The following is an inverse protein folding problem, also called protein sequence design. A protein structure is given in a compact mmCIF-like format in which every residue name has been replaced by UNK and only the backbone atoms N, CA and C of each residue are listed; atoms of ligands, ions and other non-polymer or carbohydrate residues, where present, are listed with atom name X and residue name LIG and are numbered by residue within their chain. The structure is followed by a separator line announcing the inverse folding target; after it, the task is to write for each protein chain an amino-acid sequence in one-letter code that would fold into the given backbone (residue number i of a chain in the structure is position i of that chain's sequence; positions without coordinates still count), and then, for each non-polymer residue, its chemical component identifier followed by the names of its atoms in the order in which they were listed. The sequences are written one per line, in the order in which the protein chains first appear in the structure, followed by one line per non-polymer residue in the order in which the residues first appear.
data_IF_267009612007
#
_entry.id   IF_267009612007
#
_cell.length_a   1.000
_cell.length_b   1.000
_cell.length_c   1.000
_cell.angle_alpha   90.00
_cell.angle_beta   90.00
_cell.angle_gamma   90.00
#
_symmetry.space_group_name_H-M   'P 1'
#
loop_
_entity.id
_entity.type
_entity.pdbx_description
1 polymer ?
#
# COMPACT_ATOMS: atom_id res chain seq x y z
N UNK A 1 10.26 11.77 -23.20
CA UNK A 1 10.84 10.93 -24.16
C UNK A 1 10.31 9.42 -23.74
N UNK A 2 10.05 9.34 -21.86
CA UNK A 2 9.71 8.02 -21.45
C UNK A 2 8.00 7.98 -22.26
N UNK A 3 6.96 8.70 -22.62
CA UNK A 3 5.75 8.46 -23.49
C UNK A 3 6.03 7.72 -25.08
N UNK A 4 7.14 8.06 -25.08
CA UNK A 4 7.64 7.57 -26.90
C UNK A 4 8.23 6.68 -26.92
N UNK A 5 9.07 6.13 -25.66
CA UNK A 5 9.70 4.57 -25.41
C UNK A 5 8.92 4.43 -25.37
N UNK A 6 7.91 4.28 -24.37
CA UNK A 6 6.83 3.43 -23.78
C UNK A 6 5.56 3.02 -24.97
N UNK A 7 5.77 4.09 -25.96
CA UNK A 7 4.49 3.84 -27.05
C UNK A 7 5.62 2.93 -27.64
N UNK A 8 6.68 2.91 -28.06
CA UNK A 8 7.19 2.04 -29.32
C UNK A 8 7.51 0.69 -28.61
N UNK A 9 7.91 0.70 -27.39
CA UNK A 9 7.86 -0.75 -26.84
C UNK A 9 7.02 -1.49 -26.90
N UNK A 10 5.74 -0.83 -26.25
CA UNK A 10 4.42 -1.35 -26.06
C UNK A 10 3.65 -1.87 -27.39
N UNK A 11 4.06 -1.05 -28.44
CA UNK A 11 3.43 -1.38 -29.70
C UNK A 11 4.26 -2.46 -30.36
N UNK A 12 5.25 -2.34 -30.46
CA UNK A 12 6.13 -3.56 -30.75
C UNK A 12 5.87 -5.03 -30.05
N UNK A 13 5.86 -5.06 -29.11
CA UNK A 13 5.12 -6.31 -27.94
C UNK A 13 3.78 -6.71 -28.57
N UNK A 14 2.73 -5.59 -28.93
CA UNK A 14 1.41 -5.49 -29.12
C UNK A 14 1.59 -6.35 -29.85
N UNK A 15 2.49 -5.61 -31.39
CA UNK A 15 2.49 -6.24 -32.60
C UNK A 15 2.71 -8.28 -32.67
N UNK A 16 3.78 -8.31 -31.88
CA UNK A 16 4.28 -9.45 -32.02
C UNK A 16 3.38 -10.41 -31.22
N UNK A 17 2.48 -9.98 -30.08
CA UNK A 17 1.55 -10.63 -29.67
C UNK A 17 0.28 -11.03 -30.36
N UNK A 18 0.04 -9.95 -31.33
CA UNK A 18 -1.25 -10.04 -31.77
C UNK A 18 -1.12 -11.35 -33.02
N UNK A 19 0.31 -10.91 -33.75
CA UNK A 19 0.91 -12.16 -34.65
C UNK A 19 1.00 -13.53 -33.94
N UNK A 20 1.08 -13.58 -32.97
CA UNK A 20 0.83 -14.81 -31.86
C UNK A 20 -0.30 -15.53 -31.35
N UNK A 21 -0.80 -14.47 -31.88
CA UNK A 21 -2.77 -14.46 -31.42
C UNK A 21 -2.93 -14.83 -29.78
N UNK A 22 -1.66 -14.23 -28.69
CA UNK A 22 -2.41 -14.27 -27.39
C UNK A 22 -3.23 -12.69 -27.51
N UNK A 23 -3.05 -11.91 -28.18
CA UNK A 23 -3.97 -10.37 -28.36
C UNK A 23 -5.01 -10.64 -29.33
N UNK A 24 -6.07 -10.07 -29.15
CA UNK A 24 -6.56 -9.61 -30.24
C UNK A 24 -6.77 -8.25 -31.05
N UNK A 25 -7.48 -7.79 -31.83
CA UNK A 25 -6.81 -6.50 -32.49
C UNK A 25 -6.76 -5.21 -31.25
N UNK A 26 -8.41 -5.40 -30.66
CA UNK A 26 -8.35 -4.86 -29.30
C UNK A 26 -7.53 -4.53 -28.19
N UNK A 27 -7.56 -6.06 -28.27
CA UNK A 27 -6.58 -5.97 -26.68
C UNK A 27 -5.25 -5.64 -27.06
N UNK A 28 -4.89 -5.30 -28.45
CA UNK A 28 -3.68 -5.14 -29.02
C UNK A 28 -3.38 -3.22 -28.88
N UNK A 29 -4.20 -2.88 -28.87
CA UNK A 29 -5.06 -1.62 -28.58
C UNK A 29 -4.59 -0.64 -27.86
N UNK A 30 -4.90 -1.69 -27.02
CA UNK A 30 -5.58 -1.70 -25.28
C UNK A 30 -4.27 -1.73 -24.54
N UNK A 31 -3.78 -2.86 -24.92
CA UNK A 31 -1.93 -3.08 -24.46
C UNK A 31 -0.77 -1.95 -24.70
N UNK A 32 -0.93 -1.57 -25.93
CA UNK A 32 -0.41 -0.64 -26.48
C UNK A 32 -0.69 1.07 -25.68
N UNK A 33 -2.05 1.54 -25.20
CA UNK A 33 -2.68 2.46 -24.71
C UNK A 33 -1.52 2.15 -23.32
N UNK A 34 -2.57 1.37 -22.54
CA UNK A 34 -2.03 1.02 -20.98
C UNK A 34 -0.54 0.78 -20.88
N UNK A 35 0.24 0.30 -21.90
CA UNK A 35 1.72 -0.04 -21.81
C UNK A 35 2.66 1.21 -21.70
N UNK A 36 1.94 2.18 -22.90
CA UNK A 36 2.20 3.34 -22.70
C UNK A 36 2.41 4.38 -21.43
N UNK A 37 1.35 4.09 -21.02
CA UNK A 37 0.37 5.03 -19.56
C UNK A 37 1.64 4.53 -18.25
N UNK A 38 1.78 2.83 -18.55
CA UNK A 38 2.41 2.29 -17.59
C UNK A 38 4.25 2.43 -17.40
N UNK A 39 4.35 2.44 -18.54
CA UNK A 39 5.88 3.23 -18.99
C UNK A 39 6.19 4.52 -18.30
N UNK A 40 5.44 5.34 -19.09
CA UNK A 40 5.67 6.74 -18.86
C UNK A 40 5.40 7.79 -17.50
N UNK A 41 4.33 6.62 -16.68
CA UNK A 41 3.80 7.36 -15.46
C UNK A 41 4.06 6.36 -14.11
N UNK A 42 4.81 5.06 -14.44
CA UNK A 42 5.18 4.28 -13.89
C UNK A 42 6.62 3.59 -13.39
N UNK A 43 7.43 4.29 -14.60
CA UNK A 43 8.60 4.16 -14.90
C UNK A 43 8.79 2.25 -15.56
N UNK A 44 10.01 2.01 -15.98
CA UNK A 44 10.67 1.04 -17.09
C UNK A 44 10.21 0.01 -15.55
N UNK A 45 10.38 0.23 -14.26
CA UNK A 45 10.44 -0.67 -13.58
C UNK A 45 9.30 -1.49 -13.77
N UNK A 46 8.03 -0.60 -13.68
CA UNK A 46 6.53 -1.17 -13.93
C UNK A 46 6.08 -1.97 -15.30
N UNK A 47 6.63 -0.84 -16.40
CA UNK A 47 6.60 -1.77 -17.74
C UNK A 47 7.35 -3.05 -17.63
N UNK A 48 8.54 -3.50 -17.54
CA UNK A 48 9.20 -4.76 -17.04
C UNK A 48 8.32 -5.66 -16.32
N UNK A 49 7.19 -5.79 -15.21
CA UNK A 49 6.90 -6.17 -14.13
C UNK A 49 5.30 -6.42 -14.87
N UNK A 50 5.23 -5.55 -15.79
CA UNK A 50 3.71 -5.69 -16.81
C UNK A 50 4.21 -6.72 -17.75
N UNK A 51 5.23 -6.55 -18.30
CA UNK A 51 5.71 -7.55 -19.94
C UNK A 51 6.15 -8.67 -19.49
N UNK A 52 6.25 -9.05 -18.00
CA UNK A 52 6.72 -10.53 -17.18
C UNK A 52 5.57 -11.08 -16.91
N UNK A 53 4.73 -10.06 -16.17
CA UNK A 53 3.20 -10.45 -16.03
C UNK A 53 2.54 -11.35 -17.33
N UNK A 54 2.57 -10.46 -18.64
CA UNK A 54 1.93 -10.72 -19.68
C UNK A 54 2.39 -11.87 -20.47
N UNK A 55 4.00 -11.82 -20.65
CA UNK A 55 4.73 -12.85 -21.12
C UNK A 55 4.74 -14.20 -20.40
N UNK A 56 4.69 -14.30 -19.24
CA UNK A 56 4.61 -15.48 -18.33
C UNK A 56 3.24 -16.18 -18.46
N UNK A 57 2.42 -15.69 -18.05
CA UNK A 57 0.95 -15.77 -18.08
C UNK A 57 0.56 -16.54 -19.64
N UNK A 58 1.35 -15.76 -20.86
CA UNK A 58 0.66 -16.65 -22.41
C UNK A 58 1.83 -17.80 -22.56
N UNK A 59 2.96 -17.88 -22.25
CA UNK A 59 3.37 -19.15 -22.03
C UNK A 59 2.62 -20.32 -21.57
N UNK A 60 2.66 -19.85 -20.28
CA UNK A 60 1.52 -21.06 -18.98
C UNK A 60 0.37 -21.46 -19.86
N UNK A 61 -0.34 -20.14 -20.35
CA UNK A 61 -1.38 -20.37 -21.27
C UNK A 61 -1.15 -22.10 -22.22
N UNK A 62 -0.12 -21.34 -23.41
CA UNK A 62 0.55 -22.15 -24.63
C UNK A 62 0.80 -23.71 -24.25
N UNK A 63 1.17 -23.62 -23.10
CA UNK A 63 1.99 -25.33 -22.74
C UNK A 63 0.84 -26.11 -22.40
N UNK A 64 -0.55 -25.51 -21.88
CA UNK A 64 -1.56 -25.98 -21.59
C UNK A 64 -2.28 -26.02 -22.23
N UNK A 65 -2.57 -25.72 -22.96
CA UNK A 65 -3.80 -25.95 -24.41
C UNK A 65 -3.25 -27.16 -25.56
N UNK A 66 -3.31 -28.45 -25.01
CA UNK A 66 -3.13 -29.53 -25.72
C UNK A 66 -4.62 -29.98 -26.77
N UNK A 67 -5.64 -28.91 -26.24
CA UNK A 67 -7.11 -29.29 -27.11
C UNK A 67 -7.43 -28.50 -27.72
N UNK A 68 -8.09 -28.30 -28.84
CA UNK A 68 -8.19 -27.56 -29.89
C UNK A 68 -9.70 -26.55 -29.47
N UNK A 69 -9.43 -25.60 -28.59
CA UNK A 69 -10.38 -24.18 -28.51
C UNK A 69 -9.39 -23.14 -28.99
N UNK A 70 -9.87 -23.45 -30.26
CA UNK A 70 -9.69 -21.36 -31.29
C UNK A 70 -9.99 -20.93 -30.26
N UNK A 71 -9.27 -20.14 -29.19
CA UNK A 71 -9.75 -18.63 -28.51
C UNK A 71 -9.10 -17.67 -29.37
N UNK A 72 -9.91 -16.95 -29.61
CA UNK A 72 -9.31 -15.47 -29.95
C UNK A 72 -8.25 -14.88 -28.94
N UNK A 73 -7.41 -13.75 -29.08
CA UNK A 73 -6.53 -13.92 -28.40
C UNK A 73 -7.14 -12.38 -27.14
N UNK A 74 -6.47 -12.05 -26.33
CA UNK A 74 -6.83 -11.36 -25.16
C UNK A 74 -7.50 -10.31 -25.73
N UNK A 75 -8.66 -9.76 -25.66
CA UNK A 75 -9.69 -8.28 -25.51
C UNK A 75 -9.20 -7.10 -24.76
N UNK A 76 -9.94 -6.16 -25.49
CA UNK A 76 -9.34 -5.12 -24.32
C UNK A 76 -10.02 -4.77 -23.05
N UNK A 77 -11.52 -5.45 -22.83
CA UNK A 77 -11.82 -5.53 -21.41
C UNK A 77 -10.89 -6.54 -20.01
N UNK A 78 -10.42 -7.73 -21.03
CA UNK A 78 -9.28 -8.60 -20.72
C UNK A 78 -7.80 -7.61 -20.17
N UNK A 79 -7.58 -6.88 -20.76
CA UNK A 79 -6.52 -5.90 -20.34
C UNK A 79 -6.69 -5.15 -19.37
N UNK A 80 -7.40 -4.35 -19.91
CA UNK A 80 -8.16 -3.48 -18.37
C UNK A 80 -8.37 -4.08 -17.18
N UNK A 81 -9.27 -4.99 -17.47
CA UNK A 81 -9.49 -5.86 -15.79
C UNK A 81 -8.34 -6.12 -15.16
N UNK A 82 -7.27 -6.64 -16.19
CA UNK A 82 -6.20 -6.86 -15.17
C UNK A 82 -4.94 -5.79 -14.93
N UNK A 83 -4.79 -4.69 -15.45
CA UNK A 83 -4.09 -3.74 -15.09
C UNK A 83 -4.51 -2.51 -14.92
N UNK A 84 -5.97 -1.78 -14.96
CA UNK A 84 -6.55 -0.97 -14.52
C UNK A 84 -5.85 -0.36 -13.30
N UNK A 85 -5.81 -1.27 -12.16
CA UNK A 85 -5.36 -1.13 -10.60
C UNK A 85 -4.06 -0.03 -10.82
N UNK A 86 -2.56 -1.29 -11.89
CA UNK A 86 -1.73 -0.58 -11.57
C UNK A 86 -1.99 0.89 -12.30
N UNK A 87 -2.33 0.86 -13.10
CA UNK A 87 -2.58 2.06 -13.73
C UNK A 87 -2.36 3.28 -13.23
N UNK A 88 -3.77 3.06 -12.54
CA UNK A 88 -4.31 4.17 -11.65
C UNK A 88 -3.15 4.49 -10.71
N UNK A 89 -2.49 3.31 -10.13
CA UNK A 89 -1.31 3.99 -8.92
C UNK A 89 -0.51 4.37 -9.13
N UNK A 90 0.62 3.90 -10.80
CA UNK A 90 1.33 4.42 -11.50
C UNK A 90 1.04 6.14 -11.87
N UNK A 91 -0.10 6.50 -12.40
CA UNK A 91 -0.69 7.85 -12.43
C UNK A 91 -0.48 8.42 -11.02
N UNK A 92 -0.92 7.65 -9.84
CA UNK A 92 -0.64 8.66 -8.30
C UNK A 92 0.96 9.19 -8.55
N UNK A 93 1.53 7.59 -8.64
CA UNK A 93 2.84 7.78 -8.17
C UNK A 93 3.29 8.70 -9.01
N UNK A 94 2.88 8.96 -10.28
CA UNK A 94 3.54 9.87 -11.25
C UNK A 94 3.35 11.39 -11.07
N UNK A 95 2.49 11.73 -10.55
CA UNK A 95 1.87 13.00 -9.71
C UNK A 95 2.41 13.40 -8.35
N UNK A 96 2.34 12.57 -7.55
CA UNK A 96 2.83 12.60 -5.91
C UNK A 96 4.32 12.40 -5.87
N UNK A 97 5.25 11.47 -6.91
CA UNK A 97 6.34 10.91 -6.61
C UNK A 97 6.70 10.32 -5.14
N UNK A 98 5.41 9.66 -4.91
CA UNK A 98 5.59 8.68 -3.23
C UNK A 98 5.83 7.24 -4.02
N UNK A 99 6.94 6.69 -3.57
CA UNK A 99 7.47 5.87 -3.51
C UNK A 99 5.71 4.09 -3.08
N UNK A 100 5.37 5.01 -2.38
CA UNK A 100 4.42 3.73 -1.55
C UNK A 100 3.32 3.42 -2.96
N UNK A 101 2.77 4.11 -3.68
CA UNK A 101 1.78 4.22 -4.93
C UNK A 101 2.69 3.21 -5.71
N UNK A 102 3.97 3.30 -6.15
CA UNK A 102 4.74 2.62 -7.00
C UNK A 102 4.39 1.00 -6.51
N UNK A 103 4.66 0.86 -5.30
CA UNK A 103 4.72 -0.69 -4.37
C UNK A 103 3.26 -1.02 -4.39
N UNK A 104 2.14 -0.43 -4.49
CA UNK A 104 0.54 -0.33 -4.72
C UNK A 104 0.12 -0.80 -5.76
N UNK A 105 1.34 -0.12 -7.03
CA UNK A 105 0.65 -0.40 -8.71
C UNK A 105 1.55 -1.57 -8.84
N UNK A 106 2.52 -2.27 -8.24
CA UNK A 106 3.05 -3.72 -8.05
C UNK A 106 2.14 -4.56 -7.62
N UNK A 107 1.25 -4.27 -6.42
CA UNK A 107 0.31 -5.04 -5.97
C UNK A 107 -0.67 -5.64 -6.69
N UNK A 108 -1.26 -4.55 -7.75
CA UNK A 108 -2.32 -4.61 -8.40
C UNK A 108 -1.57 -5.53 -9.35
N UNK A 109 -0.67 -5.44 -10.04
CA UNK A 109 0.13 -6.47 -11.23
C UNK A 109 0.24 -7.96 -10.31
N UNK A 110 0.80 -8.27 -9.13
CA UNK A 110 1.04 -9.52 -8.67
C UNK A 110 -0.21 -10.01 -8.16
N UNK A 111 -1.18 -9.33 -8.06
CA UNK A 111 -2.35 -9.97 -7.89
C UNK A 111 -2.84 -10.52 -9.20
N UNK A 112 -3.44 -9.58 -10.24
CA UNK A 112 -3.56 -10.33 -11.50
C UNK A 112 -2.59 -11.49 -12.28
N UNK A 113 -1.50 -11.49 -11.86
CA UNK A 113 0.37 -12.60 -12.06
C UNK A 113 -0.96 -13.88 -11.13
N UNK A 114 -0.42 -13.91 -9.97
CA UNK A 114 -1.45 -14.63 -8.94
C UNK A 114 -2.57 -15.46 -9.77
N UNK A 115 -3.64 -14.77 -9.88
CA UNK A 115 -4.74 -14.82 -10.27
C UNK A 115 -4.90 -15.95 -11.47
N UNK A 116 -3.99 -15.21 -12.48
CA UNK A 116 -3.81 -15.99 -14.31
C UNK A 116 -3.19 -17.36 -13.80
N UNK A 117 -2.27 -17.48 -12.89
CA UNK A 117 -1.20 -18.46 -12.28
C UNK A 117 -1.95 -19.47 -11.73
N UNK A 118 -3.07 -18.87 -10.60
CA UNK A 118 -3.65 -19.74 -10.25
C UNK A 118 -4.91 -20.41 -10.82
N UNK A 119 -5.26 -19.98 -12.06
CA UNK A 119 -6.38 -20.39 -12.49
C UNK A 119 -5.88 -20.94 -13.95
N UNK A 120 -4.75 -20.51 -14.47
CA UNK A 120 -4.33 -21.81 -16.11
C UNK A 120 -3.30 -22.73 -15.15
N UNK A 121 -2.67 -22.85 -14.56
CA UNK A 121 -1.89 -23.71 -13.64
C UNK A 121 -2.72 -24.65 -13.41
N UNK A 122 -3.85 -24.25 -12.45
CA UNK A 122 -4.97 -24.54 -11.04
C UNK A 122 -6.00 -25.65 -11.91
N UNK A 123 -6.51 -25.52 -12.73
CA UNK A 123 -7.10 -26.28 -13.86
C UNK A 123 -6.80 -27.74 -14.49
N UNK A 124 -5.25 -27.61 -14.50
CA UNK A 124 -4.46 -29.18 -14.54
C UNK A 124 -4.32 -29.74 -13.48
N UNK A 125 -5.01 -29.63 -12.13
CA UNK A 125 -4.84 -30.03 -11.12
C UNK A 125 -6.15 -31.76 -10.75
N UNK A 126 -4.89 -32.39 -10.97
CA UNK A 126 -5.79 -34.07 -10.99
C UNK A 126 -6.09 -34.08 -9.45
N UNK A 127 -6.10 -33.19 -8.52
CA UNK A 127 -6.75 -33.35 -6.76
C UNK A 127 -8.15 -32.68 -6.40
N UNK A 128 -7.98 -32.59 -5.48
CA UNK A 128 -9.71 -32.15 -4.99
C UNK A 128 -9.67 -30.77 -5.37
N UNK A 129 -10.65 -30.20 -5.89
CA UNK A 129 -10.98 -28.99 -5.71
C UNK A 129 -11.86 -28.71 -4.95
N UNK A 130 -12.09 -27.22 -3.77
CA UNK A 130 -13.30 -27.48 -3.32
C UNK A 130 -13.08 -26.17 -3.18
N UNK A 131 -14.24 -25.58 -2.80
CA UNK A 131 -14.97 -24.21 -2.31
C UNK A 131 -13.93 -23.47 -1.09
N UNK A 132 -13.70 -22.15 -1.45
CA UNK A 132 -12.70 -21.20 -0.57
C UNK A 132 -13.43 -21.24 0.44
N UNK A 133 -14.80 -21.15 0.30
CA UNK A 133 -15.68 -20.84 1.70
C UNK A 133 -16.09 -22.03 2.33
N UNK A 134 -16.06 -23.32 2.06
CA UNK A 134 -16.59 -23.90 3.25
C UNK A 134 -16.19 -25.07 2.82
N UNK A 135 -14.68 -25.32 2.62
CA UNK A 135 -13.70 -26.82 1.70
C UNK A 135 -14.61 -27.97 1.49
N UNK A 136 -15.96 -27.25 0.71
CA UNK A 136 -16.36 -28.78 0.08
C UNK A 136 -16.18 -29.04 -1.34
N UNK A 137 -15.97 -29.98 -1.85
CA UNK A 137 -15.26 -30.40 -2.93
C UNK A 137 -16.62 -29.57 -4.03
N UNK A 138 -16.17 -29.38 -4.87
CA UNK A 138 -16.78 -29.07 -6.17
C UNK A 138 -16.28 -29.34 -7.45
N UNK A 139 -16.50 -29.08 -8.68
CA UNK A 139 -16.56 -29.45 -9.88
C UNK A 139 -15.38 -28.74 -10.26
N UNK A 140 -14.62 -29.14 -11.48
CA UNK A 140 -13.65 -28.02 -12.15
C UNK A 140 -13.98 -26.82 -12.83
N UNK A 141 -13.62 -26.01 -12.46
CA UNK A 141 -13.63 -24.70 -12.86
C UNK A 141 -14.74 -23.72 -12.91
N UNK A 142 -15.43 -24.37 -11.49
CA UNK A 142 -16.67 -23.55 -10.99
C UNK A 142 -15.57 -22.25 -10.25
N UNK A 143 -16.45 -21.13 -10.08
CA UNK A 143 -15.90 -20.04 -9.64
C UNK A 143 -16.06 -20.11 -8.46
N UNK A 144 -14.87 -19.50 -7.85
CA UNK A 144 -14.22 -19.80 -6.62
C UNK A 144 -13.76 -21.46 -5.70
N UNK A 145 -13.76 -22.23 -6.85
CA UNK A 145 -12.95 -23.16 -6.32
C UNK A 145 -11.73 -23.02 -6.61
N UNK A 146 -10.95 -23.53 -5.15
CA UNK A 146 -9.59 -23.93 -5.28
C UNK A 146 -8.88 -24.99 -5.25
N UNK A 147 -7.52 -25.06 -5.64
CA UNK A 147 -6.62 -26.16 -5.68
C UNK A 147 -5.78 -26.23 -4.81
N UNK A 148 -5.35 -27.12 -4.39
CA UNK A 148 -3.45 -27.00 -3.87
C UNK A 148 -2.59 -26.53 -4.93
N UNK A 149 -2.50 -27.43 -6.02
CA UNK A 149 -2.00 -26.45 -7.56
C UNK A 149 -1.90 -25.38 -7.31
N UNK A 150 -3.43 -24.63 -7.58
CA UNK A 150 -3.57 -23.78 -8.01
C UNK A 150 -3.20 -22.33 -6.95
N UNK A 151 -3.06 -22.96 -5.58
CA UNK A 151 -2.99 -21.83 -4.66
C UNK A 151 -1.21 -21.64 -4.60
N UNK A 152 -0.85 -22.84 -4.78
CA UNK A 152 0.63 -22.83 -4.64
C UNK A 152 1.13 -21.61 -6.18
N UNK A 153 0.47 -22.12 -7.02
CA UNK A 153 0.99 -20.52 -8.46
C UNK A 153 0.25 -19.57 -7.76
N UNK A 154 -0.33 -19.34 -7.48
CA UNK A 154 -1.11 -18.02 -6.94
C UNK A 154 0.14 -17.17 -6.24
N UNK A 155 0.37 -18.04 -5.02
CA UNK A 155 1.92 -17.58 -4.31
C UNK A 155 2.82 -17.60 -5.26
N UNK A 156 3.48 -18.24 -5.84
CA UNK A 156 4.93 -18.14 -6.40
C UNK A 156 4.67 -17.20 -8.09
N UNK A 157 3.41 -16.68 -8.62
CA UNK A 157 3.19 -15.88 -9.45
C UNK A 157 3.41 -14.49 -8.53
N UNK A 158 2.95 -14.11 -7.26
CA UNK A 158 3.03 -13.05 -6.59
C UNK A 158 4.70 -13.17 -6.11
N UNK A 159 5.38 -14.22 -6.08
CA UNK A 159 6.75 -13.94 -5.59
C UNK A 159 7.30 -13.66 -6.54
N UNK A 160 7.02 -13.72 -7.91
CA UNK A 160 7.85 -13.93 -8.79
C UNK A 160 7.70 -12.43 -9.04
N UNK A 161 6.74 -11.49 -9.13
CA UNK A 161 6.35 -10.03 -9.37
C UNK A 161 7.41 -9.25 -8.23
N UNK A 162 6.80 -9.95 -7.45
CA UNK A 162 7.58 -9.33 -6.25
C UNK A 162 9.01 -9.31 -6.06
N UNK A 163 9.74 -10.42 -6.41
CA UNK A 163 11.43 -10.24 -6.22
C UNK A 163 11.42 -9.42 -7.62
N UNK A 164 10.86 -9.69 -8.89
CA UNK A 164 11.25 -8.62 -9.99
C UNK A 164 11.45 -7.58 -9.44
N UNK A 165 10.61 -7.05 -8.61
CA UNK A 165 10.37 -5.57 -8.61
C UNK A 165 11.87 -5.06 -7.62
N UNK A 166 11.85 -5.53 -6.16
CA UNK A 166 13.13 -5.17 -5.65
C UNK A 166 14.36 -5.56 -6.32
N UNK A 167 14.51 -6.29 -7.14
CA UNK A 167 15.68 -6.60 -7.83
C UNK A 167 15.78 -5.18 -9.04
N UNK A 168 14.84 -4.48 -9.53
CA UNK A 168 14.80 -3.42 -10.26
C UNK A 168 14.66 -2.40 -9.51
N UNK A 169 13.74 -2.04 -8.51
CA UNK A 169 13.81 -0.84 -7.76
C UNK A 169 15.38 -0.98 -7.18
N UNK A 170 16.12 -2.18 -6.25
CA UNK A 170 17.19 -1.94 -5.95
C UNK A 170 18.08 -1.41 -6.76
N UNK A 171 18.29 -1.54 -8.37
CA UNK A 171 19.25 -1.62 -9.38
C UNK A 171 18.93 0.36 -9.56
N UNK A 172 17.86 0.94 -9.39
CA UNK A 172 17.43 1.91 -9.61
C UNK A 172 17.59 2.99 -8.60
N UNK A 173 17.34 2.69 -7.45
CA UNK A 173 17.08 3.70 -5.83
C UNK A 173 18.07 3.13 -4.98
N UNK A 174 18.75 1.89 -5.22
CA UNK A 174 19.70 1.12 -3.77
C UNK A 174 19.08 0.36 -3.43
N UNK A 175 20.02 -0.66 -3.14
CA UNK A 175 19.48 -1.55 -2.14
C UNK A 175 19.64 -1.50 -0.54
N UNK A 176 18.24 -1.58 0.26
CA UNK A 176 18.01 -0.90 1.48
C UNK A 176 17.05 -2.00 1.93
N UNK A 177 17.20 -2.08 3.11
CA UNK A 177 16.23 -3.12 4.31
C UNK A 177 14.69 -2.90 4.14
N UNK A 178 14.75 -1.52 3.67
CA UNK A 178 13.13 -1.42 3.31
C UNK A 178 12.72 -2.20 1.85
N UNK A 179 12.93 -2.67 1.11
CA UNK A 179 13.19 -3.78 0.31
C UNK A 179 12.42 -5.07 0.92
N UNK A 180 12.96 -5.38 1.74
CA UNK A 180 12.58 -6.86 2.48
C UNK A 180 10.35 -5.83 2.92
N UNK A 181 10.56 -5.40 3.16
CA UNK A 181 9.00 -4.77 3.62
C UNK A 181 8.68 -4.78 2.30
N UNK A 182 8.98 -4.13 0.82
CA UNK A 182 8.14 -4.37 -0.14
C UNK A 182 8.13 -5.58 -1.03
N UNK A 183 9.28 -6.53 -0.80
CA UNK A 183 8.68 -7.48 -1.00
C UNK A 183 7.21 -8.20 -0.15
N UNK A 184 7.63 -8.30 0.92
CA UNK A 184 6.42 -9.18 1.73
C UNK A 184 5.25 -8.64 1.34
N UNK A 185 5.05 -6.95 0.97
CA UNK A 185 3.60 -6.17 1.23
C UNK A 185 3.12 -6.80 -0.36
N UNK A 186 4.19 -6.93 -1.67
CA UNK A 186 3.84 -7.17 -2.92
C UNK A 186 3.52 -8.57 -2.55
N UNK A 187 4.12 -9.69 -2.16
CA UNK A 187 3.90 -10.96 -2.04
C UNK A 187 2.11 -10.77 -1.48
N UNK A 188 2.45 -10.54 -0.15
CA UNK A 188 1.29 -10.85 0.16
C UNK A 188 -0.54 -10.07 -0.26
N UNK A 189 0.01 -8.72 -1.19
CA UNK A 189 -1.05 -8.33 -1.69
C UNK A 189 -1.54 -8.75 -2.90
N UNK A 190 -0.32 -9.48 -3.63
CA UNK A 190 -1.05 -10.27 -5.00
C UNK A 190 -1.34 -11.89 -4.62
N UNK A 191 -1.12 -12.34 -3.55
CA UNK A 191 -1.72 -13.72 -3.03
C UNK A 191 -3.08 -13.36 -2.45
N UNK A 192 -3.33 -12.31 -1.35
CA UNK A 192 -4.52 -12.03 -0.90
C UNK A 192 -5.78 -11.44 -2.25
N UNK A 193 -5.26 -10.84 -3.35
CA UNK A 193 -5.53 -10.44 -4.35
C UNK A 193 -6.62 -11.92 -5.20
N UNK A 194 -5.87 -12.87 -5.52
CA UNK A 194 -6.21 -13.85 -6.41
C UNK A 194 -7.45 -14.65 -5.07
N UNK A 195 -7.06 -14.42 -3.84
CA UNK A 195 -7.89 -14.89 -2.83
C UNK A 195 -9.61 -14.21 -2.42
N UNK A 196 -9.48 -12.72 -3.24
CA UNK A 196 -10.58 -12.00 -3.01
C UNK A 196 -10.95 -12.03 -4.15
N UNK A 197 -10.66 -12.43 -5.30
CA UNK A 197 -11.22 -12.66 -6.27
C UNK A 197 -11.67 -13.78 -6.12
N UNK A 198 -11.72 -15.12 -5.83
CA UNK A 198 -12.18 -16.49 -5.45
C UNK A 198 -13.49 -15.96 -4.82
N UNK A 199 -13.50 -15.53 -3.71
CA UNK A 199 -14.44 -14.90 -2.85
C UNK A 199 -16.05 -14.32 -3.59
N UNK A 200 -15.17 -13.05 -4.31
CA UNK A 200 -15.99 -12.23 -5.53
C UNK A 200 -16.75 -13.50 -6.37
N UNK A 201 -15.74 -14.12 -6.85
CA UNK A 201 -16.16 -15.23 -7.97
C UNK A 201 -17.40 -16.17 -7.53
N UNK A 202 -17.44 -15.87 -6.31
CA UNK A 202 -18.59 -16.90 -5.33
C UNK A 202 -19.71 -15.94 -5.38
N UNK A 203 -19.75 -14.98 -4.41
CA UNK A 203 -20.85 -13.94 -4.59
C UNK A 203 -21.66 -13.45 -5.47
N UNK A 204 -20.51 -12.83 -6.22
CA UNK A 204 -20.80 -11.61 -7.65
C UNK A 204 -20.95 -12.07 -8.91
N UNK A 205 -20.10 -12.98 -9.38
CA UNK A 205 -20.51 -13.57 -10.41
C UNK A 205 -21.40 -13.90 -10.74
N UNK A 206 -21.66 -13.54 -11.96
CA UNK A 206 -23.01 -14.42 -12.52
C UNK A 206 -22.91 -15.70 -12.69
N UNK A 207 -23.88 -16.77 -12.31
CA UNK A 207 -24.09 -18.26 -12.81
C UNK A 207 -25.37 -18.51 -13.27
N UNK A 208 -25.80 -19.13 -14.26
CA UNK A 208 -26.57 -19.05 -15.42
C UNK A 208 -26.86 -20.82 -15.30
N UNK A 209 -28.00 -21.06 -15.68
CA UNK A 209 -28.09 -22.50 -15.77
C UNK A 209 -28.47 -22.63 -17.17
N UNK A 210 -28.56 -22.98 -18.52
CA UNK A 210 -29.03 -23.54 -19.84
C UNK A 210 -30.00 -24.20 -19.63
N UNK A 211 -31.44 -23.66 -20.03
CA UNK A 211 -32.77 -24.00 -20.12
C UNK A 211 -32.89 -25.79 -20.99
N UNK A 212 -32.03 -25.03 -21.96
CA UNK A 212 -31.81 -26.65 -22.74
C UNK A 212 -31.67 -28.01 -22.65
N UNK A 213 -30.10 -27.70 -21.91
CA UNK A 213 -29.37 -28.58 -21.15
C UNK A 213 -29.53 -29.01 -19.87
N UNK A 214 -29.77 -28.00 -19.13
CA UNK A 214 -29.77 -27.67 -17.54
C UNK A 214 -28.11 -27.64 -16.82
N UNK A 215 -27.40 -27.56 -17.68
CA UNK A 215 -26.20 -27.06 -17.26
C UNK A 215 -26.09 -25.48 -16.73
N UNK A 216 -25.29 -25.71 -15.46
CA UNK A 216 -24.42 -24.73 -14.90
C UNK A 216 -23.35 -23.86 -15.82
N UNK A 217 -23.68 -22.91 -16.01
CA UNK A 217 -22.54 -21.87 -16.99
C UNK A 217 -22.37 -20.40 -16.46
N UNK A 218 -21.44 -19.83 -16.38
CA UNK A 218 -20.75 -18.62 -15.99
C UNK A 218 -20.65 -17.59 -17.20
N UNK A 219 -20.44 -18.13 -19.05
CA UNK A 219 -20.71 -17.20 -19.72
C UNK A 219 -21.86 -17.84 -20.46
N UNK A 220 -22.49 -16.57 -21.00
CA UNK A 220 -23.83 -16.67 -22.10
C UNK A 220 -23.43 -16.97 -23.53
N UNK A 221 -24.16 -17.66 -24.04
CA UNK A 221 -23.80 -17.57 -25.91
C UNK A 221 -24.66 -16.74 -26.29
N UNK A 222 -24.56 -16.91 -27.74
CA UNK A 222 -25.48 -16.02 -28.55
C UNK A 222 -26.64 -16.36 -29.02
N UNK A 223 -26.96 -17.89 -28.80
CA UNK A 223 -28.09 -18.41 -29.37
C UNK A 223 -28.93 -19.23 -28.17
N UNK A 224 -28.83 -19.06 -26.68
CA UNK A 224 -29.19 -19.62 -26.13
C UNK A 224 -30.06 -19.25 -24.93
N UNK A 225 -31.03 -19.92 -24.34
CA UNK A 225 -31.77 -19.54 -23.31
C UNK A 225 -31.44 -19.61 -21.78
N UNK A 226 -31.35 -18.56 -20.70
CA UNK A 226 -30.53 -18.76 -20.04
C UNK A 226 -31.56 -18.12 -18.47
N UNK A 227 -31.49 -18.99 -17.46
CA UNK A 227 -31.94 -18.14 -16.12
C UNK A 227 -30.77 -17.82 -15.11
N UNK A 228 -30.56 -16.77 -14.43
CA UNK A 228 -29.30 -16.73 -13.87
C UNK A 228 -30.48 -17.12 -12.62
N UNK A 229 -28.65 -17.74 -11.82
CA UNK A 229 -29.12 -18.37 -10.45
C UNK A 229 -28.69 -18.11 -9.82
N UNK A 230 -27.32 -17.35 -10.24
CA UNK A 230 -26.88 -15.96 -8.35
C UNK A 230 -26.26 -15.46 -9.10
N UNK A 231 -25.39 -14.31 -8.27
CA UNK A 231 -24.96 -13.43 -8.66
C UNK A 231 -25.62 -12.53 -9.32
N UNK A 232 -24.71 -11.10 -9.92
CA UNK A 232 -25.09 -10.31 -10.43
C UNK A 232 -25.51 -10.32 -11.87
N UNK A 233 -25.87 -10.34 -12.76
CA UNK A 233 -26.06 -10.46 -14.45
C UNK A 233 -25.26 -9.39 -14.95
N UNK A 234 -24.68 -7.98 -14.36
CA UNK A 234 -23.35 -7.93 -15.05
C UNK A 234 -22.20 -8.16 -14.76
N UNK A 235 -22.08 -9.11 -14.06
CA UNK A 235 -20.30 -9.30 -13.05
C UNK A 235 -20.05 -10.74 -13.86
N UNK A 236 -19.49 -10.42 -14.35
CA UNK A 236 -18.87 -11.70 -15.21
C UNK A 236 -17.17 -11.89 -14.70
N UNK A 237 -16.37 -12.04 -14.95
CA UNK A 237 -14.64 -12.94 -14.82
C UNK A 237 -14.32 -11.82 -14.78
N UNK A 238 -14.48 -11.36 -15.91
CA UNK A 238 -13.48 -10.00 -16.49
C UNK A 238 -13.82 -8.73 -15.08
N UNK A 239 -15.16 -8.75 -14.74
CA UNK A 239 -15.47 -7.84 -13.57
C UNK A 239 -14.75 -8.15 -12.27
N UNK A 240 -14.89 -9.05 -11.70
CA UNK A 240 -14.37 -10.18 -11.02
C UNK A 240 -13.00 -9.51 -10.56
N UNK A 241 -11.76 -9.92 -11.62
CA UNK A 241 -10.70 -9.76 -11.52
C UNK A 241 -10.35 -8.14 -11.81
N UNK A 242 -10.98 -7.30 -12.23
CA UNK A 242 -11.29 -5.73 -12.23
C UNK A 242 -11.25 -5.49 -10.72
N UNK A 243 -12.35 -5.56 -10.02
CA UNK A 243 -12.92 -5.51 -8.57
C UNK A 243 -12.17 -5.94 -7.60
N UNK A 244 -11.31 -7.30 -7.78
CA UNK A 244 -10.08 -8.03 -6.75
C UNK A 244 -8.95 -7.27 -7.12
N UNK A 245 -8.85 -6.41 -7.76
CA UNK A 245 -6.91 -5.81 -7.96
C UNK A 245 -7.26 -4.59 -7.43
N UNK A 246 -8.73 -3.61 -8.45
CA UNK A 246 -8.88 -2.91 -7.10
C UNK A 246 -9.13 -2.34 -5.99
N UNK A 247 -9.38 -3.56 -5.27
CA UNK A 247 -9.90 -3.35 -3.80
C UNK A 247 -8.47 -3.74 -2.74
N UNK A 248 -7.80 -4.97 -3.73
CA UNK A 248 -6.42 -5.16 -2.83
C UNK A 248 -5.65 -3.87 -2.98
N UNK A 249 -5.80 -3.56 -3.86
CA UNK A 249 -4.56 -2.26 -4.12
C UNK A 249 -4.93 -1.32 -3.38
N UNK A 250 -6.19 -1.06 -3.07
CA UNK A 250 -7.09 0.34 -2.34
C UNK A 250 -6.40 -0.50 -0.81
N UNK A 251 -6.95 -1.28 -0.26
CA UNK A 251 -6.18 -1.93 0.79
C UNK A 251 -5.32 -1.46 1.12
N UNK A 252 -3.75 -2.01 0.73
CA UNK A 252 -2.78 -2.25 0.09
C UNK A 252 -2.00 -0.62 0.33
N UNK A 253 -2.62 0.59 -0.27
CA UNK A 253 -2.31 1.83 -0.75
C UNK A 253 -2.99 1.97 0.91
N UNK A 254 -4.44 2.21 1.76
CA UNK A 254 -4.42 2.74 3.55
C UNK A 254 -3.56 1.86 3.88
N UNK A 255 -2.96 0.76 3.93
CA UNK A 255 -2.07 -0.45 4.80
C UNK A 255 -0.94 1.05 5.12
N UNK A 256 -0.08 1.45 3.98
CA UNK A 256 1.09 1.96 3.29
C UNK A 256 1.21 3.31 3.90
N UNK A 257 -0.09 3.68 3.47
CA UNK A 257 -0.07 4.94 4.14
C UNK A 257 -0.66 5.37 5.41
N UNK A 258 -1.12 4.32 6.12
CA UNK A 258 -1.20 4.23 7.60
C UNK A 258 -0.34 3.96 8.09
N UNK A 259 0.83 3.09 7.45
CA UNK A 259 1.92 3.05 7.92
C UNK A 259 3.20 3.55 7.87
N UNK A 260 3.20 4.59 6.82
CA UNK A 260 3.82 6.00 7.09
C UNK A 260 3.92 6.71 7.51
N UNK A 261 2.16 7.01 7.66
CA UNK A 261 1.63 8.19 9.38
C UNK A 261 1.91 7.65 10.71
N UNK A 262 1.66 6.75 10.47
CA UNK A 262 2.26 5.89 11.77
C UNK A 262 3.85 5.63 12.22
N UNK A 263 4.95 5.68 11.12
CA UNK A 263 6.26 5.49 10.71
C UNK A 263 7.23 6.22 12.00
N UNK A 264 8.24 5.69 12.39
CA UNK A 264 9.04 5.99 13.55
C UNK A 264 9.51 7.35 13.00
N UNK A 265 9.19 8.22 13.81
CA UNK A 265 9.80 9.40 13.14
C UNK A 265 11.51 9.63 13.68
N UNK A 266 12.09 9.39 12.64
CA UNK A 266 14.03 9.28 12.64
C UNK A 266 14.48 10.01 13.36
N UNK A 267 14.20 10.92 13.37
CA UNK A 267 15.13 12.49 14.03
C UNK A 267 13.86 13.20 13.98
N UNK A 268 14.82 14.80 14.72
CA UNK A 268 13.27 16.41 15.25
C UNK A 268 13.74 17.30 13.93
N UNK A 269 14.43 16.48 12.61
CA UNK A 269 14.07 17.04 11.32
C UNK A 269 13.14 16.60 10.61
N UNK A 270 12.88 15.32 10.82
CA UNK A 270 11.88 14.32 9.96
C UNK A 270 10.66 14.61 11.01
N UNK A 271 10.83 15.14 12.29
CA UNK A 271 9.70 15.29 13.03
C UNK A 271 8.94 16.99 12.82
N UNK A 272 10.26 17.96 12.31
CA UNK A 272 10.05 19.10 11.55
C UNK A 272 8.63 19.42 10.33
N UNK A 273 9.69 18.69 9.56
CA UNK A 273 9.08 18.40 7.95
C UNK A 273 7.46 17.56 7.95
N UNK A 274 7.39 16.53 8.91
CA UNK A 274 5.92 15.83 9.06
C UNK A 274 5.11 16.79 9.47
N UNK A 275 5.11 17.64 10.47
CA UNK A 275 4.13 18.15 11.62
C UNK A 275 3.89 19.03 11.41
N UNK A 276 5.20 20.07 10.66
CA UNK A 276 4.80 22.04 10.63
C UNK A 276 5.52 22.30 8.96
N UNK A 277 4.39 22.26 8.32
CA UNK A 277 4.21 22.76 6.63
C UNK A 277 5.16 23.99 6.41
N UNK A 278 5.18 24.89 7.41
CA UNK A 278 5.40 26.20 6.80
C UNK A 278 7.02 26.23 7.57
N UNK A 279 7.65 26.82 6.78
CA UNK A 279 9.07 26.77 6.61
C UNK A 279 9.35 27.45 8.39
N UNK A 280 9.16 28.68 8.76
CA UNK A 280 9.34 29.60 8.95
C UNK A 280 9.21 29.21 10.91
N UNK A 281 7.58 28.25 10.39
CA UNK A 281 7.26 28.00 12.26
C UNK A 281 8.52 26.54 12.13
N UNK A 282 8.29 25.88 11.51
CA UNK A 282 9.28 24.73 11.61
C UNK A 282 11.01 25.15 12.15
N UNK A 283 11.14 26.42 11.73
CA UNK A 283 12.51 26.84 11.98
C UNK A 283 12.62 27.29 13.29
N UNK A 284 11.26 27.86 13.85
CA UNK A 284 10.97 28.19 15.41
C UNK A 284 11.28 27.28 16.15
N UNK A 285 10.47 26.36 15.51
CA UNK A 285 10.47 24.96 16.52
C UNK A 285 11.57 24.21 16.69
N UNK A 286 12.83 24.31 15.57
CA UNK A 286 13.83 23.39 15.71
C UNK A 286 15.00 23.86 16.59
N UNK A 287 14.79 25.23 16.35
CA UNK A 287 15.65 26.15 17.17
C UNK A 287 15.99 25.79 19.03
N UNK A 288 14.29 26.34 19.11
CA UNK A 288 13.77 25.90 20.45
C UNK A 288 14.56 24.49 20.78
N UNK A 289 14.27 23.52 20.15
CA UNK A 289 14.67 21.76 20.64
C UNK A 289 16.05 21.78 20.96
N UNK A 290 16.73 22.65 19.60
CA UNK A 290 18.13 22.66 19.69
C UNK A 290 18.44 23.55 20.90
N UNK A 291 18.00 24.47 21.04
CA UNK A 291 18.86 25.88 22.40
C UNK A 291 18.34 24.51 23.33
N UNK A 292 16.80 23.90 23.81
CA UNK A 292 17.54 22.90 24.74
C UNK A 292 18.34 21.65 25.31
N UNK A 293 18.58 21.61 23.90
CA UNK A 293 19.91 20.51 23.34
C UNK A 293 21.06 21.32 24.01
N UNK A 294 21.53 22.18 23.71
CA UNK A 294 22.78 22.63 23.69
C UNK A 294 22.80 23.32 25.13
N UNK A 295 22.05 24.33 25.93
CA UNK A 295 21.38 24.89 27.34
C UNK A 295 21.59 23.56 28.32
N UNK A 296 21.13 22.51 27.94
CA UNK A 296 21.19 21.40 29.68
C UNK A 296 21.58 20.53 29.26
N UNK A 297 22.04 19.41 30.12
CA UNK A 297 22.67 18.05 30.28
C UNK A 297 21.42 17.28 29.81
N UNK A 298 20.60 17.05 28.37
CA UNK A 298 19.45 16.14 28.25
C UNK A 298 19.48 15.82 27.03
N UNK A 299 19.31 14.31 26.53
CA UNK A 299 19.37 13.59 25.64
C UNK A 299 18.35 13.63 24.70
N UNK A 300 17.88 14.22 23.85
CA UNK A 300 17.03 14.37 22.75
C UNK A 300 16.32 13.02 22.31
N UNK A 301 15.68 12.30 22.45
CA UNK A 301 14.95 11.06 21.89
C UNK A 301 13.77 11.10 21.08
N UNK A 302 13.30 10.86 20.30
CA UNK A 302 11.77 10.76 19.70
C UNK A 302 11.03 9.45 20.19
N UNK A 303 10.86 9.58 21.15
CA UNK A 303 9.76 8.28 21.61
C UNK A 303 7.95 8.98 21.33
N UNK A 304 7.19 7.94 21.38
CA UNK A 304 6.18 8.29 20.50
C UNK A 304 5.04 9.25 19.95
N UNK A 305 6.42 9.36 18.28
CA UNK A 305 6.40 10.53 17.97
C UNK A 305 6.60 12.00 18.01
N UNK A 306 7.22 12.11 19.22
CA UNK A 306 6.93 13.36 19.42
C UNK A 306 8.96 13.65 20.00
N UNK A 307 9.44 14.55 19.84
CA UNK A 307 10.61 15.11 20.96
C UNK A 307 10.78 15.07 21.77
N UNK A 308 11.09 14.35 22.77
CA UNK A 308 11.08 14.51 24.28
C UNK A 308 12.52 14.39 24.99
N UNK A 309 12.67 15.15 25.71
CA UNK A 309 14.22 15.73 26.45
C UNK A 309 14.16 14.47 27.84
N UNK A 310 15.48 13.92 28.41
CA UNK A 310 15.15 12.89 29.17
C UNK A 310 16.77 13.60 29.76
N UNK A 311 16.84 12.96 31.19
CA UNK A 311 17.79 13.04 32.24
C UNK A 311 17.94 11.70 32.31
N UNK A 312 19.16 10.71 31.85
CA UNK A 312 19.27 9.85 32.33
C UNK A 312 18.63 8.95 32.34
N UNK A 313 17.37 8.42 31.08
CA UNK A 313 16.48 8.10 30.86
C UNK A 313 15.10 8.19 31.42
N UNK A 314 15.22 9.54 32.47
CA UNK A 314 13.49 10.08 32.81
C UNK A 314 13.51 10.76 32.07
N UNK A 315 12.69 11.44 32.11
CA UNK A 315 11.21 12.31 31.46
C UNK A 315 11.06 13.67 31.90
N UNK A 316 11.74 14.47 31.22
CA UNK A 316 12.25 15.98 31.38
C UNK A 316 11.01 16.50 30.91
N UNK A 317 10.80 16.88 29.95
CA UNK A 317 10.32 17.99 28.77
C UNK A 317 10.12 17.03 27.58
N UNK A 318 8.82 17.46 26.67
CA UNK A 318 8.42 17.18 25.65
C UNK A 318 7.62 18.54 24.88
N UNK A 319 7.85 18.47 23.38
CA UNK A 319 7.30 19.21 22.22
C UNK A 319 6.16 18.58 21.70
N UNK A 320 5.39 18.92 21.47
CA UNK A 320 4.67 18.54 20.27
C UNK A 320 4.10 19.84 19.38
N UNK A 321 4.09 19.23 18.02
CA UNK A 321 4.00 20.47 17.53
C UNK A 321 2.04 20.63 16.32
N UNK A 322 1.39 21.69 16.27
CA UNK A 322 0.75 21.60 15.42
C UNK A 322 0.87 22.53 15.12
N UNK A 323 -0.41 22.90 13.78
CA UNK A 323 -0.50 23.47 12.72
C UNK A 323 -0.31 25.57 13.09
N UNK A 324 -0.64 25.93 13.95
CA UNK A 324 -0.79 27.06 14.23
C UNK A 324 0.21 27.51 16.01
N UNK A 325 0.38 26.78 16.68
CA UNK A 325 1.30 26.31 18.11
C UNK A 325 1.86 25.32 18.22
N UNK A 326 2.74 25.18 19.31
CA UNK A 326 3.35 23.79 19.71
C UNK A 326 2.86 23.82 21.31
N UNK A 327 2.91 22.96 21.47
CA UNK A 327 2.52 22.23 23.02
C UNK A 327 4.17 21.86 23.83
N UNK A 328 3.52 22.57 24.90
CA UNK A 328 5.24 21.92 25.88
C UNK A 328 4.61 21.29 27.23
N UNK A 329 5.41 20.01 27.63
CA UNK A 329 4.70 18.90 28.30
C UNK A 329 5.64 18.94 29.30
N UNK A 330 5.56 19.08 30.43
CA UNK A 330 6.49 19.39 31.85
C UNK A 330 6.40 18.52 32.67
N UNK A 331 5.38 17.32 32.81
CA UNK A 331 4.57 16.54 33.54
C UNK A 331 3.71 17.26 34.57
N UNK A 332 2.54 17.01 34.90
CA UNK A 332 1.32 17.57 35.58
C UNK A 332 2.09 17.95 36.79
N UNK A 333 3.01 17.85 37.87
CA UNK A 333 3.57 18.38 38.69
C UNK A 333 4.21 19.62 38.33
N UNK A 334 5.12 20.07 37.21
CA UNK A 334 5.77 21.19 37.16
C UNK A 334 4.47 22.28 36.33
N UNK A 335 3.20 21.85 35.54
CA UNK A 335 2.50 22.29 35.49
C UNK A 335 1.71 23.10 36.30
N UNK A 336 0.97 22.55 37.35
CA UNK A 336 0.94 23.20 38.82
C UNK A 336 1.59 23.98 39.12
N UNK A 337 3.06 23.85 39.37
CA UNK A 337 3.77 24.61 40.42
C UNK A 337 4.33 26.25 39.44
N UNK A 338 4.34 25.94 37.97
CA UNK A 338 4.30 26.67 37.09
C UNK A 338 2.79 27.66 36.58
N UNK A 339 2.05 27.42 36.92
CA UNK A 339 0.84 27.75 36.61
C UNK A 339 0.04 29.13 36.45
N UNK A 340 0.74 30.01 37.47
CA UNK A 340 0.41 31.53 37.70
C UNK A 340 1.65 32.14 36.81
N UNK A 341 2.61 31.55 36.05
CA UNK A 341 3.59 31.99 35.67
C UNK A 341 3.49 31.83 34.27
N UNK A 342 3.15 31.17 33.64
CA UNK A 342 2.68 30.39 32.59
C UNK A 342 0.83 31.15 32.13
N UNK A 343 0.45 31.65 33.17
CA UNK A 343 -0.52 32.35 32.98
C UNK A 343 0.04 34.17 32.41
N UNK A 344 0.71 34.34 33.58
CA UNK A 344 1.30 35.70 33.35
C UNK A 344 2.15 35.76 31.91
N UNK A 345 2.85 34.87 31.52
CA UNK A 345 3.05 35.00 30.13
C UNK A 345 1.97 34.85 28.86
N UNK A 346 0.96 34.83 29.36
CA UNK A 346 -0.43 34.81 28.23
C UNK A 346 -0.55 33.26 27.42
N UNK A 347 -0.08 32.35 27.89
CA UNK A 347 0.20 31.07 27.39
C UNK A 347 -1.07 30.18 27.31
N UNK A 348 -1.94 29.79 26.52
CA UNK A 348 -2.88 28.46 27.09
C UNK A 348 -2.04 27.64 27.68
N UNK A 349 -2.87 27.13 28.80
CA UNK A 349 -2.56 26.01 29.30
C UNK A 349 -3.71 24.74 29.94
N UNK A 350 -3.34 23.64 30.06
CA UNK A 350 -4.43 22.67 30.81
C UNK A 350 -3.69 21.72 31.65
N UNK A 351 -4.09 20.82 32.70
CA UNK A 351 -2.91 20.04 33.50
C UNK A 351 -2.21 19.54 33.23
N UNK A 352 -1.27 19.28 31.88
CA UNK A 352 -0.90 18.23 31.59
C UNK A 352 0.34 19.14 30.62
N UNK A 353 -0.04 20.27 29.94
CA UNK A 353 1.21 20.87 29.02
C UNK A 353 0.02 22.53 28.59
N UNK A 354 1.18 23.29 28.25
CA UNK A 354 0.78 24.69 27.72
C UNK A 354 1.62 24.83 26.05
N UNK A 355 0.10 25.60 25.48
CA UNK A 355 0.72 25.61 24.45
C UNK A 355 1.26 27.43 24.13
N UNK A 356 2.46 27.36 23.05
CA UNK A 356 2.70 28.55 22.73
C UNK A 356 2.44 28.83 21.26
N UNK A 357 1.69 30.21 20.15
CA UNK A 357 2.23 29.75 18.80
C UNK A 357 2.99 30.60 18.49
N UNK A 358 3.54 30.06 16.76
CA UNK A 358 4.35 30.47 16.93
C UNK A 358 4.86 31.90 16.35
N UNK A 359 3.82 32.34 16.45
CA UNK A 359 3.79 33.78 16.52
C UNK A 359 3.75 34.72 17.78
N UNK A 360 3.99 34.15 18.54
CA UNK A 360 4.41 34.70 20.00
C UNK A 360 5.65 34.28 20.60
N UNK A 361 6.11 35.55 21.31
CA UNK A 361 7.61 35.31 21.76
C UNK A 361 7.86 33.98 22.69
N UNK A 362 8.75 33.76 22.95
CA UNK A 362 8.82 32.41 23.36
C UNK A 362 9.83 32.71 25.13
N UNK A 363 9.20 32.58 26.26
CA UNK A 363 9.58 33.24 27.20
C UNK A 363 10.52 32.01 27.54
N UNK A 364 12.07 32.18 27.00
CA UNK A 364 12.90 31.67 27.35
C UNK A 364 13.37 31.36 29.02
N UNK A 365 12.87 32.15 29.93
CA UNK A 365 13.17 32.20 31.07
C UNK A 365 12.31 31.28 32.29
N UNK A 366 11.45 31.74 31.72
CA UNK A 366 10.42 30.47 32.15
C UNK A 366 10.18 28.83 31.68
N UNK A 367 10.71 28.76 30.53
CA UNK A 367 11.32 27.17 29.65
C UNK A 367 12.33 27.17 30.56
N UNK A 368 13.44 28.08 31.05
CA UNK A 368 14.90 27.17 31.48
C UNK A 368 14.13 27.20 33.05
N UNK A 369 13.45 27.42 33.77
CA UNK A 369 12.79 27.80 35.15
C UNK A 369 11.99 25.72 35.29
N UNK A 370 11.57 25.71 34.57
CA UNK A 370 10.55 24.42 34.56
C UNK A 370 11.35 23.25 33.99
N UNK A 371 13.00 23.19 33.00
CA UNK A 371 13.83 22.32 32.91
C UNK A 371 14.17 22.23 34.00
N UNK A 372 14.68 23.15 34.87
CA UNK A 372 15.79 22.88 35.77
C UNK A 372 15.27 22.34 37.28
N UNK A 373 13.77 22.96 37.75
CA UNK A 373 13.06 22.34 38.20
C UNK A 373 12.61 20.72 38.15
N UNK A 374 12.49 20.71 37.00
CA UNK A 374 12.38 19.02 36.64
C UNK A 374 13.14 18.18 36.96
N UNK A 375 14.37 18.82 36.26
CA UNK A 375 15.94 18.25 36.38
C UNK A 375 16.30 17.92 37.83
N UNK A 376 15.83 19.00 38.73
CA UNK A 376 16.17 19.08 39.91
C UNK A 376 15.50 17.98 40.96
N UNK A 377 14.16 17.93 40.71
CA UNK A 377 13.32 16.84 41.23
C UNK A 377 13.39 15.63 40.80
N UNK A 378 14.02 15.56 39.95
CA UNK A 378 13.97 14.03 39.49
C UNK A 378 15.60 13.80 39.49
N UNK A 379 16.45 13.93 40.19
CA UNK A 379 17.63 13.96 40.22
C UNK A 379 18.01 12.40 41.17
N UNK A 380 18.39 12.06 40.22
CA UNK A 380 18.58 9.76 40.94
C UNK A 380 17.37 9.22 40.99
N UNK A 381 16.18 9.84 40.13
CA UNK A 381 14.83 9.32 39.60
C UNK A 381 15.22 8.17 38.59
N UNK A 382 14.95 7.07 38.85
CA UNK A 382 14.91 5.50 37.69
C UNK A 382 13.69 5.41 37.03
N UNK A 383 12.53 6.08 37.23
CA UNK A 383 11.56 5.54 36.40
C UNK A 383 11.10 6.73 35.21
N UNK A 384 10.28 6.21 33.82
CA UNK A 384 10.38 7.37 33.18
C UNK A 384 9.54 8.47 33.29
N UNK A 385 8.35 8.30 33.97
CA UNK A 385 7.44 9.34 34.48
C UNK A 385 7.44 9.30 36.00
N UNK A 386 6.51 10.76 36.72
CA UNK A 386 7.01 10.53 38.14
C UNK A 386 5.61 9.96 38.39
N UNK A 387 5.46 9.06 39.32
CA UNK A 387 4.40 8.56 39.83
C UNK A 387 3.47 9.40 40.67
N UNK A 388 2.35 9.43 39.81
CA UNK A 388 1.20 9.79 40.46
C UNK A 388 0.69 9.05 41.89
N UNK A 389 1.02 10.27 42.72
CA UNK A 389 -0.28 9.95 44.18
C UNK A 389 -1.21 10.85 43.87
N UNK A 390 -2.34 9.67 43.45
CA UNK A 390 -4.31 9.94 43.83
C UNK A 390 -3.99 9.92 45.16
N UNK A 391 -3.93 11.17 45.85
CA UNK A 391 -4.89 11.05 46.98
C UNK A 391 -6.63 12.28 46.54
#
# INVERSE_FOLDING_TARGET
MDFLIGFILSLLIAILSYKKKSLNLSGAIAATLFGTLIYGMGTYIMFVLLISFFLSSSIIQKIKHLEKEEKDGRNFIQVIANILAATIFSVIYFVTKEQIFMVVAAVGIAASTSDTWASEIGKTSKGKIVSIVNFKEVPRGESGGVSLLGTLSSLFGSIFISFLFILLYGITFEFSIALFGYFIMITIGGFLGCVFDSYLGIFLQAKYIELKTGKKIEKRTNHGEYKLVSGLPFVNNDMVNLLSTVCIAIIFALILIWGDYMGYIKDLEDYGQRFIKEESNRKVFLDLCNWVKNNFNLNLEIKYNQPMFLMDGTFILAFSASKNHFSVAPEVKAMEYFKDEISLAKYEQTTHLFRIKYKDEINYHLLTRIIEYNMKDKKGYTKFWRETWYI
#
